data_IF_157120459074
#
_entry.id   IF_157120459074
#
_cell.length_a   1.000
_cell.length_b   1.000
_cell.length_c   1.000
_cell.angle_alpha   90.00
_cell.angle_beta   90.00
_cell.angle_gamma   90.00
#
_symmetry.space_group_name_H-M   'P 1'
#
loop_
_entity.id
_entity.type
_entity.pdbx_description
1 polymer ?
#
# COMPACT_ATOMS: atom_id res chain seq x y z
N UNK A 1 22.30 3.47 -18.56
CA UNK A 1 21.15 3.19 -19.34
C UNK A 1 20.65 1.81 -19.12
N UNK A 2 22.01 0.52 -19.14
CA UNK A 2 21.65 -0.45 -17.93
C UNK A 2 21.20 -0.32 -16.62
N UNK A 3 21.61 0.74 -15.71
CA UNK A 3 21.19 0.48 -14.49
C UNK A 3 20.00 1.36 -13.92
N UNK A 4 19.72 2.39 -15.02
CA UNK A 4 18.05 3.12 -15.33
C UNK A 4 17.03 1.96 -15.40
N UNK A 5 17.42 1.15 -16.71
CA UNK A 5 16.26 0.02 -16.51
C UNK A 5 16.14 -1.08 -15.96
N UNK A 6 17.23 -1.10 -14.90
CA UNK A 6 16.92 -2.23 -14.04
C UNK A 6 16.07 -1.58 -12.57
N UNK A 7 16.18 -0.51 -12.36
CA UNK A 7 15.63 0.21 -11.70
C UNK A 7 14.02 0.27 -11.89
N UNK A 8 14.05 1.56 -13.22
CA UNK A 8 12.68 1.29 -13.34
C UNK A 8 12.10 0.29 -13.45
N UNK A 9 12.48 -1.38 -14.01
CA UNK A 9 11.68 -2.42 -13.71
C UNK A 9 11.46 -2.58 -12.61
N UNK A 10 12.69 -2.46 -11.36
CA UNK A 10 12.06 -2.92 -9.65
C UNK A 10 11.39 -2.23 -9.54
N UNK A 11 10.77 -0.43 -9.98
CA UNK A 11 9.55 0.67 -9.14
C UNK A 11 8.42 -0.59 -9.98
N UNK A 12 8.20 -0.68 -11.02
CA UNK A 12 7.11 -1.28 -11.60
C UNK A 12 6.32 -2.99 -10.94
N UNK A 13 7.55 -3.53 -10.60
CA UNK A 13 7.43 -4.44 -10.06
C UNK A 13 7.24 -3.89 -8.60
N UNK A 14 7.27 -3.21 -7.97
CA UNK A 14 7.00 -3.27 -6.36
C UNK A 14 5.95 -2.15 -6.23
N UNK A 15 5.31 -1.96 -7.19
CA UNK A 15 4.30 -0.69 -7.35
C UNK A 15 3.06 -1.89 -7.46
N UNK A 16 3.45 -2.94 -8.78
CA UNK A 16 2.14 -3.62 -9.25
C UNK A 16 1.63 -4.26 -7.92
N UNK A 17 3.19 -5.12 -7.07
CA UNK A 17 3.00 -5.84 -5.63
C UNK A 17 1.78 -4.90 -4.25
N UNK A 18 2.21 -3.72 -4.62
CA UNK A 18 1.35 -2.67 -3.63
C UNK A 18 -0.14 -2.38 -3.96
N UNK A 19 0.05 -2.73 -5.09
CA UNK A 19 -1.24 -2.67 -6.09
C UNK A 19 -2.20 -3.79 -5.59
N UNK A 20 -1.35 -4.76 -5.49
CA UNK A 20 -2.34 -5.95 -5.92
C UNK A 20 -2.51 -6.55 -3.94
N UNK A 21 -1.84 -5.96 -3.58
CA UNK A 21 -2.11 -6.10 -1.67
C UNK A 21 -2.99 -5.03 -1.47
N UNK A 22 -3.05 -3.95 -1.85
CA UNK A 22 -4.21 -3.44 -1.50
C UNK A 22 -5.20 -3.47 -1.88
N UNK A 23 -5.93 -3.48 -3.31
CA UNK A 23 -6.78 -4.63 -3.89
C UNK A 23 -7.33 -5.44 -2.47
N UNK A 24 -6.53 -6.72 -2.52
CA UNK A 24 -6.91 -7.70 -1.17
C UNK A 24 -7.16 -7.45 0.25
N UNK A 25 -6.56 -6.37 0.38
CA UNK A 25 -6.77 -5.18 1.94
C UNK A 25 -8.30 -4.74 1.64
N UNK A 26 -8.75 -4.18 0.71
CA UNK A 26 -10.11 -3.76 0.12
C UNK A 26 -11.23 -4.48 0.00
N UNK A 27 -10.82 -5.45 -0.81
CA UNK A 27 -11.65 -6.49 -0.48
C UNK A 27 -12.18 -7.50 0.55
N UNK A 28 -11.05 -7.89 0.99
CA UNK A 28 -11.17 -8.72 2.37
C UNK A 28 -11.71 -7.59 3.48
N UNK A 29 -11.19 -6.59 3.68
CA UNK A 29 -11.63 -5.55 5.02
C UNK A 29 -13.15 -5.01 4.30
N UNK A 30 -13.33 -4.51 2.97
CA UNK A 30 -14.83 -4.07 3.21
C UNK A 30 -15.85 -5.08 3.18
N UNK A 31 -15.58 -6.50 3.06
CA UNK A 31 -16.46 -8.21 3.44
C UNK A 31 -16.93 -7.72 5.34
N UNK A 32 -15.98 -6.96 6.05
CA UNK A 32 -15.96 -7.01 7.34
C UNK A 32 -16.16 -6.12 7.82
N UNK A 33 -16.30 -4.96 7.61
CA UNK A 33 -16.37 -3.48 8.03
C UNK A 33 -16.92 -2.25 7.22
N UNK A 34 -17.53 -2.76 5.83
CA UNK A 34 -18.12 -2.00 5.17
C UNK A 34 -17.48 -1.07 4.41
N UNK A 35 -17.41 -0.84 3.00
CA UNK A 35 -16.58 -0.05 1.84
C UNK A 35 -16.56 1.33 2.64
N UNK A 36 -17.46 2.13 3.20
CA UNK A 36 -17.47 3.31 3.76
C UNK A 36 -16.66 3.51 4.79
N UNK A 37 -16.88 2.89 5.62
CA UNK A 37 -15.68 2.67 6.81
C UNK A 37 -14.09 2.32 6.56
N UNK A 38 -13.95 1.56 5.31
CA UNK A 38 -12.81 1.17 4.68
C UNK A 38 -12.27 2.40 4.15
N UNK A 39 -12.65 3.34 3.49
CA UNK A 39 -12.42 4.34 3.03
C UNK A 39 -12.05 5.72 3.40
N UNK A 40 -12.76 5.95 4.79
CA UNK A 40 -12.42 6.38 5.83
C UNK A 40 -10.87 6.33 6.64
N UNK A 41 -10.60 5.32 6.78
CA UNK A 41 -9.78 4.56 7.71
C UNK A 41 -8.51 4.69 6.41
N UNK A 42 -8.87 4.58 5.34
CA UNK A 42 -7.99 5.22 4.25
C UNK A 42 -7.21 6.65 3.95
N UNK A 43 -8.25 7.22 4.11
CA UNK A 43 -7.94 8.83 3.46
C UNK A 43 -7.27 9.29 5.00
N UNK A 44 -7.87 8.87 6.25
CA UNK A 44 -7.15 9.50 7.51
C UNK A 44 -5.92 8.49 7.61
N UNK A 45 -5.30 7.27 6.77
CA UNK A 45 -4.37 7.34 7.30
C UNK A 45 -3.25 7.98 5.60
N UNK A 46 -3.88 7.97 4.75
CA UNK A 46 -2.95 8.78 3.54
C UNK A 46 -3.11 10.36 4.59
N UNK A 47 -4.04 11.17 4.89
CA UNK A 47 -3.84 12.51 5.77
C UNK A 47 -2.84 12.27 6.76
N UNK A 48 -2.54 11.30 7.31
CA UNK A 48 -1.71 11.17 8.50
C UNK A 48 -0.34 11.34 7.80
N UNK A 49 -0.21 10.30 6.53
CA UNK A 49 1.45 10.20 6.28
C UNK A 49 1.97 10.64 5.02
N UNK A 50 0.79 11.75 4.34
CA UNK A 50 1.38 12.69 3.21
C UNK A 50 2.90 13.31 3.69
N UNK A 51 2.53 14.44 4.89
CA UNK A 51 3.74 15.23 5.17
C UNK A 51 5.16 14.40 4.60
N UNK A 52 5.32 13.02 5.19
CA UNK A 52 6.11 12.30 5.07
C UNK A 52 6.54 11.40 3.75
N UNK A 53 5.46 11.03 2.99
CA UNK A 53 5.22 10.43 1.84
C UNK A 53 4.23 10.90 0.86
N UNK A 54 4.57 12.41 0.42
CA UNK A 54 3.47 13.12 -0.75
C UNK A 54 3.46 12.48 -1.58
N UNK A 55 3.63 11.27 -2.08
CA UNK A 55 3.24 10.60 -2.97
C UNK A 55 1.76 9.48 -2.73
N UNK A 56 1.88 9.67 -1.34
CA UNK A 56 0.58 8.57 -1.28
C UNK A 56 -1.15 9.57 -1.43
N UNK A 57 -1.11 10.66 -1.24
CA UNK A 57 -1.90 11.19 -1.82
C UNK A 57 -2.69 11.31 -3.35
N UNK A 58 -1.61 10.68 -3.90
CA UNK A 58 -1.84 10.25 -5.84
C UNK A 58 -3.13 9.07 -5.66
N UNK A 59 -3.38 8.23 -3.81
CA UNK A 59 -4.38 7.15 -4.02
C UNK A 59 -5.51 7.93 -3.52
N UNK A 60 -6.33 8.16 -4.84
CA UNK A 60 -7.57 8.36 -4.61
C UNK A 60 -8.37 7.27 -3.68
N UNK A 61 -9.25 7.29 -2.33
CA UNK A 61 -9.85 6.46 -1.77
C UNK A 61 -11.38 7.08 -2.22
N UNK A 62 -12.34 6.21 -2.80
CA UNK A 62 -13.59 6.42 -2.61
C UNK A 62 -14.58 5.68 -2.03
N UNK A 63 -15.76 5.04 -2.10
CA UNK A 63 -16.61 4.00 -1.43
C UNK A 63 -16.29 2.79 -2.83
N UNK A 64 -15.96 2.62 -3.82
CA UNK A 64 -16.34 2.33 -5.35
C UNK A 64 -14.74 1.35 -4.63
N UNK A 65 -13.90 1.94 -3.97
CA UNK A 65 -11.84 1.43 -4.27
C UNK A 65 -11.10 2.30 -4.37
N UNK A 66 -9.86 1.87 -4.41
CA UNK A 66 -8.64 2.73 -4.42
C UNK A 66 -8.64 2.67 -5.47
N UNK A 67 -8.04 4.13 -6.14
CA UNK A 67 -7.45 4.23 -7.66
C UNK A 67 -6.60 5.27 -7.80
N UNK A 68 -5.71 4.83 -8.62
CA UNK A 68 -3.72 4.72 -8.54
C UNK A 68 -3.30 5.49 -10.03
N UNK A 69 -4.17 5.71 -11.10
CA UNK A 69 -4.09 6.06 -12.41
C UNK A 69 -3.05 7.38 -12.39
N UNK A 70 -2.96 7.87 -11.24
CA UNK A 70 -1.77 9.42 -11.52
C UNK A 70 -0.64 8.84 -10.92
N UNK A 71 -0.36 7.86 -9.99
CA UNK A 71 0.16 7.48 -9.20
C UNK A 71 1.55 5.88 -9.70
N UNK A 72 1.52 5.93 -10.76
CA UNK A 72 1.98 5.15 -11.24
C UNK A 72 3.15 5.51 -12.28
N UNK A 73 2.78 6.91 -13.10
CA UNK A 73 3.82 7.66 -13.47
C UNK A 73 4.40 8.35 -12.67
N UNK A 74 4.01 9.11 -11.60
CA UNK A 74 4.74 9.82 -10.88
C UNK A 74 5.61 9.33 -10.02
N UNK A 75 5.32 8.03 -9.40
CA UNK A 75 5.69 7.19 -8.55
C UNK A 75 7.43 6.46 -9.17
N UNK A 76 6.92 6.51 -10.82
CA UNK A 76 8.66 6.05 -11.16
C UNK A 76 9.77 6.91 -11.37
N UNK A 77 9.29 8.13 -10.92
CA UNK A 77 10.58 9.06 -10.76
C UNK A 77 11.37 9.03 -8.92
N UNK A 78 10.35 8.65 -8.37
CA UNK A 78 10.95 8.26 -6.74
C UNK A 78 11.92 6.98 -6.75
N UNK A 79 12.64 7.31 -5.95
CA UNK A 79 13.54 5.74 -5.41
C UNK A 79 12.31 4.71 -5.02
N UNK A 80 12.83 3.80 -5.67
CA UNK A 80 12.04 1.99 -4.93
C UNK A 80 11.58 2.01 -3.78
N UNK A 81 13.11 2.16 -3.01
CA UNK A 81 12.88 2.15 -1.40
C UNK A 81 11.98 3.25 -1.13
N UNK A 82 12.13 4.46 -1.39
CA UNK A 82 11.34 5.25 -0.47
C UNK A 82 9.49 4.86 -1.23
N UNK A 83 9.42 4.88 -2.05
CA UNK A 83 7.90 4.20 -2.51
C UNK A 83 7.38 2.72 -1.41
N UNK A 84 8.70 1.83 -1.83
CA UNK A 84 8.49 0.56 -0.37
C UNK A 84 7.99 1.12 1.02
N UNK A 85 8.77 1.79 1.52
CA UNK A 85 8.75 2.55 2.61
C UNK A 85 7.43 3.28 3.13
N UNK A 86 7.09 3.95 2.21
CA UNK A 86 5.71 4.53 1.70
C UNK A 86 4.05 4.11 2.22
N UNK A 87 4.63 3.37 1.35
CA UNK A 87 3.24 1.42 1.41
C UNK A 87 3.69 0.95 2.33
N UNK A 88 4.42 0.52 2.93
CA UNK A 88 4.57 -0.42 4.29
C UNK A 88 4.13 0.69 5.62
N UNK A 89 4.46 1.78 5.30
CA UNK A 89 4.19 2.47 6.79
C UNK A 89 2.34 2.61 6.46
N UNK A 90 1.92 3.03 5.35
CA UNK A 90 0.27 2.78 5.28
C UNK A 90 -0.10 1.88 5.79
N UNK A 91 0.13 0.41 5.27
CA UNK A 91 0.13 -0.63 5.62
C UNK A 91 0.00 -0.50 7.10
N UNK A 92 1.16 -0.40 7.77
CA UNK A 92 1.19 -0.66 9.38
C UNK A 92 0.41 0.20 9.91
N UNK A 93 -0.13 2.01 9.55
CA UNK A 93 -1.11 2.82 10.49
C UNK A 93 -2.26 1.69 9.43
N UNK A 94 -2.46 1.36 8.87
CA UNK A 94 -4.02 0.43 8.68
C UNK A 94 -4.13 -0.91 9.58
N UNK A 95 -3.23 -1.19 9.84
CA UNK A 95 -3.53 -2.64 11.03
C UNK A 95 -3.85 -1.68 12.43
N UNK A 96 -2.79 -1.03 12.86
CA UNK A 96 -2.92 -0.18 13.80
C UNK A 96 -4.58 0.43 14.32
N UNK A 97 -5.23 1.11 13.09
CA UNK A 97 -6.63 1.56 13.18
C UNK A 97 -7.49 -0.05 13.08
N UNK A 98 -7.18 -0.95 12.31
CA UNK A 98 -7.79 -2.26 11.76
C UNK A 98 -7.95 -3.05 13.76
N UNK A 99 -6.54 -2.97 14.23
CA UNK A 99 -6.64 -3.77 15.90
C UNK A 99 -7.54 -2.80 16.63
N UNK A 100 -7.21 -1.91 16.28
CA UNK A 100 -8.41 -0.64 17.11
C UNK A 100 -9.92 -1.49 17.11
N UNK A 101 -10.36 -0.99 16.02
CA UNK A 101 -11.49 -1.08 15.54
C UNK A 101 -11.87 -2.11 15.69
N UNK A 102 -11.44 -3.46 15.55
CA UNK A 102 -12.30 -4.77 16.01
C UNK A 102 -11.61 -6.06 16.65
N UNK A 103 -10.65 -5.36 17.37
CA UNK A 103 -9.64 -6.09 18.56
C UNK A 103 -8.82 -7.44 17.95
N UNK A 104 -8.28 -6.69 16.80
CA UNK A 104 -7.28 -7.46 15.94
C UNK A 104 -7.86 -8.37 15.33
N UNK A 105 -9.26 -8.54 15.04
CA UNK A 105 -10.14 -9.48 13.98
C UNK A 105 -9.59 -9.52 12.50
N UNK A 106 -9.70 -8.22 12.48
CA UNK A 106 -9.27 -7.40 10.45
C UNK A 106 -7.66 -8.25 10.61
N UNK A 107 -6.90 -7.77 11.76
CA UNK A 107 -5.70 -8.02 11.57
C UNK A 107 -5.24 -9.70 11.22
N UNK A 108 -5.42 -10.25 11.95
CA UNK A 108 -5.70 -11.64 11.70
C UNK A 108 -5.86 -12.44 10.81
N UNK A 109 -6.94 -11.80 10.26
CA UNK A 109 -7.38 -11.96 8.63
C UNK A 109 -6.52 -11.97 7.53
N UNK A 110 -6.26 -10.54 7.38
CA UNK A 110 -5.01 -10.05 6.66
C UNK A 110 -3.86 -10.47 6.88
N UNK A 111 -2.99 -10.63 7.93
CA UNK A 111 -1.79 -10.94 8.12
C UNK A 111 -0.80 -12.26 7.23
N UNK A 112 -1.66 -13.03 6.81
CA UNK A 112 -1.07 -14.02 6.04
C UNK A 112 -1.04 -13.64 4.54
N UNK A 113 -1.96 -12.59 4.10
CA UNK A 113 -1.97 -12.32 2.99
C UNK A 113 -0.94 -10.90 2.84
N UNK A 114 -0.73 -9.92 3.68
CA UNK A 114 0.11 -9.24 3.25
C UNK A 114 1.51 -9.71 3.88
N UNK A 115 1.73 -10.27 4.65
CA UNK A 115 3.63 -10.43 5.20
C UNK A 115 3.99 -11.28 3.81
N UNK A 116 3.67 -12.13 3.53
CA UNK A 116 4.64 -12.52 2.33
C UNK A 116 5.14 -11.47 0.81
N UNK A 117 3.49 -10.71 0.93
CA UNK A 117 4.12 -9.71 -0.21
C UNK A 117 4.92 -8.46 0.19
N UNK A 118 4.78 -7.93 1.50
CA UNK A 118 5.75 -6.83 2.11
C UNK A 118 7.19 -7.45 1.86
N UNK A 119 7.42 -8.97 2.23
CA UNK A 119 8.58 -9.43 2.07
C UNK A 119 9.23 -9.84 0.79
N UNK A 120 8.23 -10.23 0.20
CA UNK A 120 8.75 -10.10 -1.55
C UNK A 120 9.35 -8.71 -2.25
N UNK A 121 8.71 -7.51 -1.89
CA UNK A 121 9.25 -6.19 -2.21
C UNK A 121 10.69 -6.03 -1.70
N UNK A 122 11.05 -6.54 0.08
CA UNK A 122 12.05 -6.48 0.36
C UNK A 122 13.19 -7.31 -0.45
N UNK A 123 12.70 -8.62 -1.39
CA UNK A 123 13.72 -9.48 -2.06
C UNK A 123 14.12 -8.49 -2.87
N UNK A 124 12.93 -7.97 -3.80
CA UNK A 124 12.97 -7.41 -5.14
C UNK A 124 14.00 -6.17 -5.13
N UNK A 125 14.13 -5.11 -4.00
CA UNK A 125 15.24 -4.02 -3.55
C UNK A 125 16.16 -4.64 -3.05
N UNK A 126 16.12 -5.77 -2.50
CA UNK A 126 17.67 -6.48 -1.93
C UNK A 126 17.67 -7.82 -2.15
N UNK A 127 17.94 -7.48 -3.17
CA UNK A 127 18.74 -9.21 -3.95
C UNK A 127 19.99 -9.65 -3.45
N UNK A 128 19.68 -10.56 -2.39
CA UNK A 128 20.79 -11.38 -1.99
C UNK A 128 21.72 -11.47 -3.12
#
# INVERSE_FOLDING_TARGET
MKEDKKIKLSIDLVLDLYFNLLMEIWETVSALTGEAILALLLDLTIQTLKDKYPFLILLKVTEEGISWDKMREDCRTLSPIEVHRGFQSLINHLFHLFSALAEGVISRELFPKVFPKVKEAERILFPK
#
